data_IF_712808695987
#
_entry.id   IF_712808695987
#
_cell.length_a   1.000
_cell.length_b   1.000
_cell.length_c   1.000
_cell.angle_alpha   90.00
_cell.angle_beta   90.00
_cell.angle_gamma   90.00
#
_symmetry.space_group_name_H-M   'P 1'
#
loop_
_entity.id
_entity.type
_entity.pdbx_description
1 polymer ?
#
# COMPACT_ATOMS: atom_id res chain seq x y z
N UNK A 1 -21.19 56.41 33.02
CA UNK A 1 -22.25 55.84 32.09
C UNK A 1 -22.44 55.14 30.93
N UNK A 2 -21.80 54.07 30.53
CA UNK A 2 -22.34 53.44 29.23
C UNK A 2 -21.89 51.93 29.82
N UNK A 3 -22.96 51.46 29.48
CA UNK A 3 -22.14 49.59 30.01
C UNK A 3 -21.90 48.95 28.41
N UNK A 4 -20.46 48.13 28.14
CA UNK A 4 -19.95 47.44 27.46
C UNK A 4 -20.29 46.01 28.16
N UNK A 5 -21.58 45.46 27.00
CA UNK A 5 -21.85 44.24 27.20
C UNK A 5 -20.84 43.09 26.73
N UNK A 6 -20.86 42.32 27.66
CA UNK A 6 -19.99 40.57 27.19
C UNK A 6 -20.20 40.35 26.14
N UNK A 7 -19.96 39.85 24.93
CA UNK A 7 -20.26 39.02 23.80
C UNK A 7 -20.20 37.56 24.63
N UNK A 8 -21.14 36.37 24.39
CA UNK A 8 -21.31 35.35 24.45
C UNK A 8 -20.70 34.67 24.07
N UNK A 9 -19.29 33.65 23.53
CA UNK A 9 -18.56 33.14 22.72
C UNK A 9 -19.13 31.57 22.93
N UNK A 10 -19.98 31.36 21.59
CA UNK A 10 -20.74 30.55 21.17
C UNK A 10 -19.47 29.03 21.74
N UNK A 11 -19.23 28.48 22.03
CA UNK A 11 -18.56 26.98 22.13
C UNK A 11 -19.66 25.92 20.84
N UNK A 12 -18.26 26.27 20.08
CA UNK A 12 -18.78 25.32 18.73
C UNK A 12 -17.87 23.68 19.69
N UNK A 13 -19.74 22.99 19.34
CA UNK A 13 -19.27 21.35 20.68
C UNK A 13 -18.55 20.27 19.35
N UNK A 14 -17.71 19.82 20.21
CA UNK A 14 -16.66 19.25 19.81
C UNK A 14 -17.31 18.07 18.83
N UNK A 15 -16.99 17.91 17.39
CA UNK A 15 -17.23 16.65 15.99
C UNK A 15 -16.82 15.23 17.30
N UNK A 16 -17.92 14.99 17.53
CA UNK A 16 -17.87 13.36 18.18
C UNK A 16 -17.14 12.73 17.35
N UNK A 17 -16.21 11.81 17.97
CA UNK A 17 -15.85 10.86 17.46
C UNK A 17 -16.74 9.86 16.79
N UNK A 18 -16.52 9.59 16.04
CA UNK A 18 -17.07 8.57 15.00
C UNK A 18 -16.47 7.15 15.65
N UNK A 19 -17.31 5.84 16.13
CA UNK A 19 -16.78 5.48 16.97
C UNK A 19 -17.00 3.97 16.51
N UNK A 20 -15.31 3.23 16.43
CA UNK A 20 -15.22 1.86 15.31
C UNK A 20 -16.97 1.14 15.21
N UNK A 21 -17.80 1.27 15.92
CA UNK A 21 -19.02 0.46 16.09
C UNK A 21 -20.02 0.71 14.33
N UNK A 22 -19.66 2.35 14.29
CA UNK A 22 -20.88 2.89 13.41
C UNK A 22 -20.27 2.41 12.03
N UNK A 23 -19.19 2.55 12.14
CA UNK A 23 -18.65 1.65 10.51
C UNK A 23 -18.54 0.23 10.54
N UNK A 24 -18.30 -0.72 11.66
CA UNK A 24 -19.10 -1.76 11.01
C UNK A 24 -20.27 -2.32 10.94
N UNK A 25 -21.62 -1.59 11.50
CA UNK A 25 -22.32 -1.43 11.04
C UNK A 25 -23.00 -0.87 9.84
N UNK A 26 -22.66 -0.21 9.23
CA UNK A 26 -22.32 0.30 7.82
C UNK A 26 -22.10 -0.81 6.53
N UNK A 27 -21.21 -1.20 6.62
CA UNK A 27 -20.35 -1.98 6.15
C UNK A 27 -21.34 -3.62 6.45
N UNK A 28 -21.91 -3.98 7.34
CA UNK A 28 -22.68 -5.13 7.42
C UNK A 28 -24.22 -5.29 7.52
N UNK A 29 -24.36 -3.74 6.69
CA UNK A 29 -26.44 -3.55 6.62
C UNK A 29 -26.21 -3.59 4.78
N UNK A 30 -25.01 -2.73 4.22
CA UNK A 30 -24.96 -3.13 2.62
C UNK A 30 -24.55 -4.78 2.26
N UNK A 31 -23.97 -5.79 3.15
CA UNK A 31 -24.18 -7.12 2.73
C UNK A 31 -25.24 -8.08 3.24
N UNK A 32 -25.98 -7.14 4.18
CA UNK A 32 -27.35 -7.61 4.28
C UNK A 32 -28.90 -7.58 3.50
N UNK A 33 -28.89 -6.54 2.71
CA UNK A 33 -29.86 -5.95 1.82
C UNK A 33 -29.23 -6.27 0.51
N UNK A 34 -28.54 -6.31 -0.27
CA UNK A 34 -28.00 -7.25 -1.51
C UNK A 34 -27.64 -8.26 -1.67
N UNK A 35 -26.91 -8.75 -0.84
CA UNK A 35 -26.08 -10.36 -0.78
C UNK A 35 -26.22 -10.82 -2.32
N UNK A 36 -25.77 -9.14 -3.10
CA UNK A 36 -25.39 -9.66 -4.76
C UNK A 36 -23.88 -10.26 -5.11
N UNK A 37 -22.64 -10.04 -4.04
CA UNK A 37 -21.30 -10.86 -4.76
C UNK A 37 -21.53 -11.86 -4.01
N UNK A 38 -21.28 -13.12 -4.55
CA UNK A 38 -20.84 -14.41 -3.93
C UNK A 38 -19.54 -14.21 -4.00
N UNK A 39 -18.71 -13.31 -3.65
CA UNK A 39 -17.30 -13.43 -4.13
C UNK A 39 -16.62 -13.49 -3.01
N UNK A 40 -15.57 -14.26 -2.33
CA UNK A 40 -15.38 -14.59 -0.99
C UNK A 40 -14.32 -13.93 -0.95
N UNK A 41 -14.51 -12.21 -0.45
CA UNK A 41 -13.66 -11.14 -0.45
C UNK A 41 -12.97 -11.87 1.21
N UNK A 42 -11.30 -11.84 1.29
CA UNK A 42 -11.13 -11.17 2.88
C UNK A 42 -11.10 -10.14 3.85
N UNK A 43 -11.06 -10.41 4.91
CA UNK A 43 -11.66 -9.54 6.03
C UNK A 43 -10.52 -8.91 6.07
N UNK A 44 -10.31 -7.70 6.90
CA UNK A 44 -9.17 -6.97 8.02
C UNK A 44 -9.48 -7.83 9.19
N UNK A 45 -7.97 -8.19 9.94
CA UNK A 45 -6.66 -8.17 9.49
C UNK A 45 -6.87 -9.34 8.21
N UNK A 46 -6.02 -9.18 7.19
CA UNK A 46 -5.90 -10.10 6.25
C UNK A 46 -4.35 -10.30 6.16
N UNK A 47 -3.80 -11.33 5.42
CA UNK A 47 -2.94 -11.67 5.11
C UNK A 47 -2.72 -11.75 3.22
N UNK A 48 -3.93 -12.14 2.39
CA UNK A 48 -3.74 -12.09 1.05
C UNK A 48 -5.17 -10.99 0.92
N UNK A 49 -4.90 -10.61 -0.70
CA UNK A 49 -6.29 -9.34 -0.88
C UNK A 49 -6.03 -8.47 -0.49
N UNK A 50 -4.28 -8.08 -0.01
CA UNK A 50 -3.60 -6.71 0.19
C UNK A 50 -4.10 -5.51 -0.51
N UNK A 51 -3.98 -4.20 0.26
CA UNK A 51 -3.88 -3.66 -0.55
C UNK A 51 -3.08 -2.06 -0.22
N UNK A 52 -2.41 -1.79 -0.88
CA UNK A 52 -1.65 -0.86 -0.56
C UNK A 52 -1.71 0.80 -1.13
N UNK A 53 -2.53 1.38 -0.40
CA UNK A 53 -2.45 2.70 -1.17
C UNK A 53 -1.72 3.79 -1.01
N UNK A 54 -0.99 4.51 -1.91
CA UNK A 54 -0.18 5.83 -2.21
C UNK A 54 -0.42 7.14 -1.80
N UNK A 55 0.21 7.47 -0.56
CA UNK A 55 -0.34 8.99 0.19
C UNK A 55 0.80 9.50 -0.36
N UNK A 56 0.71 10.76 -1.56
CA UNK A 56 1.62 11.16 -2.23
C UNK A 56 1.69 12.92 -1.61
N UNK A 57 0.74 13.46 -0.40
CA UNK A 57 0.25 14.53 0.31
C UNK A 57 -0.66 14.36 0.36
N UNK A 58 -1.89 14.06 0.59
CA UNK A 58 -2.78 14.86 1.62
C UNK A 58 -2.45 15.08 2.84
N UNK A 59 -3.42 15.73 2.58
CA UNK A 59 -4.07 16.85 3.65
C UNK A 59 -4.47 16.01 5.43
N UNK A 60 -4.33 16.59 6.36
CA UNK A 60 -5.29 15.44 7.27
C UNK A 60 -6.92 15.45 6.88
N UNK A 61 -7.40 16.35 6.22
CA UNK A 61 -9.34 16.37 5.95
C UNK A 61 -9.55 15.39 5.30
N UNK A 62 -8.77 15.07 3.67
CA UNK A 62 -8.09 14.22 2.76
C UNK A 62 -8.29 12.79 3.56
N UNK A 63 -7.13 12.93 4.16
CA UNK A 63 -7.19 11.36 5.09
C UNK A 63 -7.99 11.10 5.89
N UNK A 64 -8.80 11.72 5.90
CA UNK A 64 -9.99 11.40 7.36
C UNK A 64 -11.26 11.28 6.38
N UNK A 65 -11.33 12.17 5.31
CA UNK A 65 -12.49 11.50 4.28
C UNK A 65 -12.10 10.03 3.42
N UNK A 66 -11.00 10.02 3.57
CA UNK A 66 -10.67 8.64 3.02
C UNK A 66 -11.00 7.60 3.66
N UNK A 67 -10.31 7.39 5.14
CA UNK A 67 -10.26 6.64 5.67
C UNK A 67 -12.45 6.37 6.05
N UNK A 68 -12.54 7.23 6.50
CA UNK A 68 -14.33 7.02 7.05
C UNK A 68 -14.93 6.25 5.57
N UNK A 69 -14.75 6.78 4.53
CA UNK A 69 -15.40 6.25 3.24
C UNK A 69 -14.64 4.21 3.08
N UNK A 70 -13.22 4.41 3.33
CA UNK A 70 -12.57 3.48 2.80
C UNK A 70 -12.03 2.55 3.64
N UNK A 71 -11.31 2.84 4.88
CA UNK A 71 -10.06 1.75 5.44
C UNK A 71 -10.47 0.69 5.52
N UNK A 72 -11.58 -0.26 5.61
CA UNK A 72 -11.82 -1.50 5.63
C UNK A 72 -11.36 -2.09 4.15
N UNK A 73 -11.31 -1.29 3.85
CA UNK A 73 -10.30 -2.18 2.20
C UNK A 73 -8.89 -1.15 2.01
N UNK A 74 -8.27 -0.70 2.90
CA UNK A 74 -7.08 -0.52 2.91
C UNK A 74 -5.89 -1.14 4.16
N UNK A 75 -4.89 -1.80 3.30
CA UNK A 75 -4.01 -2.60 4.36
C UNK A 75 -2.98 -1.89 4.83
N UNK A 76 -2.73 -1.23 4.11
CA UNK A 76 -1.37 -0.24 3.98
C UNK A 76 -1.37 0.95 3.22
N UNK A 77 -1.04 2.29 4.20
CA UNK A 77 -0.46 3.46 3.01
C UNK A 77 1.24 3.66 3.17
N UNK A 78 1.61 3.80 2.21
CA UNK A 78 2.80 4.15 1.53
C UNK A 78 2.81 5.57 1.85
N UNK A 79 3.55 6.26 2.27
CA UNK A 79 3.82 7.76 2.35
C UNK A 79 5.43 7.93 1.25
N UNK A 80 4.51 8.06 0.13
CA UNK A 80 4.96 7.62 -1.29
C UNK A 80 6.15 8.84 -1.20
N UNK A 81 7.02 8.64 -2.13
CA UNK A 81 8.41 9.55 -3.30
C UNK A 81 9.03 10.72 -1.75
N UNK A 82 8.75 10.19 -0.73
CA UNK A 82 9.48 11.13 0.61
C UNK A 82 8.24 11.94 0.79
N UNK A 83 7.44 12.21 0.54
CA UNK A 83 7.30 14.03 0.55
C UNK A 83 6.54 13.59 2.01
N UNK A 84 6.91 13.06 2.91
CA UNK A 84 6.49 13.35 4.58
C UNK A 84 8.51 13.61 4.76
N UNK A 85 9.01 13.72 3.97
CA UNK A 85 10.58 14.15 4.46
C UNK A 85 10.58 16.00 4.51
N UNK A 86 9.50 16.40 3.43
CA UNK A 86 9.17 17.96 3.33
C UNK A 86 8.40 18.49 4.29
N UNK A 87 7.22 18.12 5.12
CA UNK A 87 6.00 18.54 5.86
C UNK A 87 6.85 18.06 7.62
N UNK A 88 5.60 19.12 7.98
CA UNK A 88 6.54 19.05 9.23
C UNK A 88 6.09 17.69 10.40
N UNK A 89 6.62 17.54 11.17
CA UNK A 89 6.97 16.72 12.30
C UNK A 89 5.63 16.23 13.14
N UNK A 90 4.96 17.63 13.41
CA UNK A 90 3.92 17.64 13.69
C UNK A 90 2.47 16.88 13.09
N UNK A 91 2.47 17.33 11.74
CA UNK A 91 1.53 16.97 10.51
C UNK A 91 2.06 15.54 10.58
N UNK A 92 2.60 14.75 10.49
CA UNK A 92 3.46 13.80 9.69
C UNK A 92 2.65 12.53 11.06
N UNK A 93 3.46 13.00 12.11
CA UNK A 93 2.92 12.81 13.59
C UNK A 93 0.85 12.41 12.97
N UNK A 94 0.53 13.53 13.07
CA UNK A 94 -0.82 13.35 13.15
C UNK A 94 -1.83 11.99 12.34
N UNK A 95 -0.98 12.52 10.89
CA UNK A 95 -1.47 11.68 10.26
C UNK A 95 -1.24 9.91 10.47
N UNK A 96 -0.17 9.78 10.84
CA UNK A 96 0.16 8.20 10.88
C UNK A 96 -0.56 7.84 12.39
N UNK A 97 -1.02 8.62 13.08
CA UNK A 97 -1.89 8.38 14.28
C UNK A 97 -3.32 8.06 13.35
N UNK A 98 -3.64 9.19 12.68
CA UNK A 98 -5.03 8.95 12.07
C UNK A 98 -5.08 7.67 11.02
N UNK A 99 -4.41 7.28 10.48
CA UNK A 99 -4.32 5.96 9.80
C UNK A 99 -3.88 4.82 10.56
N UNK A 100 -3.45 5.01 11.94
CA UNK A 100 -3.44 3.54 12.76
C UNK A 100 -5.02 3.76 13.52
N UNK A 101 -5.70 4.46 13.73
CA UNK A 101 -7.16 4.56 14.61
C UNK A 101 -8.01 3.84 13.40
N UNK A 102 -7.70 3.60 12.62
CA UNK A 102 -8.40 3.17 11.18
C UNK A 102 -7.61 1.63 11.00
N UNK A 103 -6.87 0.96 11.79
CA UNK A 103 -5.92 0.07 11.37
C UNK A 103 -5.43 -0.03 10.31
N UNK A 104 -4.94 1.15 9.80
CA UNK A 104 -4.07 1.01 8.52
C UNK A 104 -2.58 1.33 9.20
N UNK A 105 -1.96 0.00 8.47
CA UNK A 105 -0.53 0.28 9.06
C UNK A 105 0.30 1.19 7.76
N UNK A 106 1.23 2.23 8.54
CA UNK A 106 1.88 2.78 7.83
C UNK A 106 3.26 2.50 7.05
N UNK A 107 4.07 2.93 5.86
CA UNK A 107 5.39 2.74 5.54
C UNK A 107 5.77 3.73 4.70
N UNK A 108 6.94 4.77 4.99
CA UNK A 108 8.17 5.77 4.39
C UNK A 108 7.81 5.87 2.95
N UNK A 109 7.82 4.17 2.14
CA UNK A 109 8.15 4.43 1.10
C UNK A 109 9.76 3.46 0.92
N UNK A 110 10.42 3.07 -0.19
CA UNK A 110 11.21 2.55 -0.49
C UNK A 110 12.36 3.76 -0.77
N UNK A 111 12.01 4.86 -1.70
CA UNK A 111 12.91 5.65 -2.36
C UNK A 111 13.85 6.77 -0.93
N UNK A 112 13.00 7.04 0.14
CA UNK A 112 13.15 7.40 1.24
C UNK A 112 14.59 6.68 2.06
N UNK A 113 14.24 5.51 2.08
CA UNK A 113 15.50 4.37 2.38
C UNK A 113 16.69 4.66 2.11
N UNK A 114 16.51 4.39 0.37
CA UNK A 114 17.49 4.23 -0.11
C UNK A 114 18.14 5.74 -0.42
N UNK A 115 17.61 6.93 -0.12
CA UNK A 115 18.15 7.95 0.43
C UNK A 115 18.72 8.80 1.16
N UNK A 116 18.57 7.78 2.60
CA UNK A 116 19.17 7.65 4.01
C UNK A 116 20.28 6.93 3.67
N UNK A 117 20.36 5.77 3.10
CA UNK A 117 21.63 5.15 2.55
C UNK A 117 22.96 5.82 1.80
N UNK A 118 22.63 6.18 0.83
CA UNK A 118 23.03 7.03 -0.33
C UNK A 118 23.92 8.25 0.56
N UNK A 119 23.29 8.90 1.83
CA UNK A 119 23.78 9.57 2.61
C UNK A 119 24.40 8.91 3.72
N UNK A 120 24.35 8.21 4.13
CA UNK A 120 25.15 7.60 5.43
C UNK A 120 24.61 7.82 6.34
N UNK A 121 23.13 7.83 6.49
CA UNK A 121 22.24 8.47 7.07
C UNK A 121 21.51 6.89 7.96
N UNK A 122 21.38 5.97 6.91
CA UNK A 122 20.41 4.89 7.07
C UNK A 122 20.03 4.07 8.50
N UNK A 123 20.91 4.68 9.38
CA UNK A 123 20.67 3.46 10.84
C UNK A 123 19.96 4.67 11.26
N UNK A 124 20.18 5.79 11.39
CA UNK A 124 19.19 6.87 11.98
C UNK A 124 17.94 6.69 11.65
N UNK A 125 17.40 6.88 10.15
CA UNK A 125 16.81 7.20 9.27
C UNK A 125 16.06 5.55 9.59
N UNK A 126 16.33 4.96 10.41
CA UNK A 126 15.49 3.16 10.72
C UNK A 126 14.88 3.64 12.10
N UNK A 127 15.59 3.90 13.04
CA UNK A 127 15.38 4.60 14.40
C UNK A 127 14.17 5.77 14.69
N UNK A 128 14.65 6.21 13.22
CA UNK A 128 13.16 8.01 13.43
C UNK A 128 12.13 7.75 12.55
N UNK A 129 12.03 6.47 11.82
CA UNK A 129 10.77 5.92 11.66
C UNK A 129 10.18 5.52 12.57
N UNK A 130 10.76 4.83 13.40
CA UNK A 130 9.84 4.32 14.21
C UNK A 130 9.61 5.07 15.45
N UNK A 131 10.22 5.78 15.36
CA UNK A 131 10.09 6.96 16.73
C UNK A 131 9.14 8.19 16.36
N UNK A 132 9.01 8.13 15.11
CA UNK A 132 7.84 9.22 14.79
C UNK A 132 6.83 8.33 14.46
N UNK A 133 6.58 7.00 14.53
CA UNK A 133 5.33 6.44 14.48
C UNK A 133 5.02 5.31 13.26
N UNK A 134 5.95 5.12 12.42
CA UNK A 134 5.77 4.37 11.38
C UNK A 134 5.59 2.73 11.53
N UNK A 135 4.71 2.08 11.21
CA UNK A 135 4.74 0.40 11.97
C UNK A 135 4.64 -0.61 10.75
N UNK A 136 5.33 -0.12 9.73
CA UNK A 136 6.12 -1.19 8.38
C UNK A 136 7.12 -0.49 7.53
N UNK A 137 7.83 -0.95 7.44
CA UNK A 137 8.94 -0.65 6.50
C UNK A 137 8.88 -0.95 5.57
N UNK A 138 9.46 -0.28 4.11
CA UNK A 138 9.26 -0.76 2.80
C UNK A 138 10.91 -0.89 2.12
N UNK A 139 11.83 -1.74 1.96
CA UNK A 139 12.85 -1.58 1.57
C UNK A 139 13.72 -2.44 0.59
N UNK A 140 13.83 -1.41 -0.29
CA UNK A 140 13.89 -1.03 -1.98
C UNK A 140 15.51 -1.02 -2.31
N UNK A 141 15.82 -1.14 -3.44
CA UNK A 141 16.78 -1.24 -4.30
C UNK A 141 16.84 -1.07 -5.48
N UNK A 142 15.48 0.20 -5.83
CA UNK A 142 15.53 0.56 -7.06
C UNK A 142 16.32 1.37 -7.90
N UNK A 143 16.78 2.19 -6.93
CA UNK A 143 18.22 3.45 -7.27
C UNK A 143 19.15 2.95 -7.19
N UNK A 144 19.49 2.26 -5.43
CA UNK A 144 20.91 2.02 -5.51
C UNK A 144 21.03 0.64 -5.05
N UNK A 145 21.66 0.04 -5.48
CA UNK A 145 22.28 -1.14 -5.84
C UNK A 145 22.76 -1.44 -4.15
N UNK A 146 21.70 -2.35 -3.13
CA UNK A 146 22.10 -2.65 -1.82
C UNK A 146 22.26 -4.80 -2.26
N UNK A 147 23.35 -4.69 -2.11
CA UNK A 147 23.46 -6.47 -2.08
C UNK A 147 22.97 -7.32 -1.27
N UNK A 148 22.60 -8.75 -1.96
CA UNK A 148 21.52 -9.74 -1.35
C UNK A 148 21.46 -9.74 -0.11
N UNK A 149 23.07 -9.95 0.66
CA UNK A 149 23.55 -9.93 2.24
C UNK A 149 22.94 -8.32 3.03
N UNK A 150 23.44 -7.51 2.25
CA UNK A 150 22.74 -5.80 2.68
C UNK A 150 21.47 -6.03 3.35
N UNK A 151 20.48 -6.48 2.43
CA UNK A 151 19.64 -6.23 1.95
C UNK A 151 18.50 -7.24 3.11
N UNK A 152 19.39 -8.44 3.32
CA UNK A 152 19.18 -9.23 4.70
C UNK A 152 19.02 -8.70 6.07
N UNK A 153 20.21 -8.21 6.10
CA UNK A 153 20.82 -7.32 7.46
C UNK A 153 19.72 -6.15 7.67
N UNK A 154 18.90 -5.96 6.93
CA UNK A 154 17.82 -4.78 6.81
C UNK A 154 16.97 -5.18 7.21
N UNK A 155 16.66 -6.18 7.08
CA UNK A 155 15.19 -6.63 7.23
C UNK A 155 15.45 -7.48 8.14
N UNK A 156 16.22 -7.83 8.97
CA UNK A 156 16.62 -8.42 10.25
C UNK A 156 16.79 -7.16 11.15
N UNK A 157 17.65 -6.18 11.09
CA UNK A 157 17.89 -5.10 11.64
C UNK A 157 16.19 -4.29 12.05
N UNK A 158 15.36 -3.84 10.85
CA UNK A 158 13.76 -3.82 10.62
C UNK A 158 13.09 -4.74 11.68
N UNK A 159 12.98 -5.99 12.11
CA UNK A 159 13.02 -6.45 12.75
C UNK A 159 12.74 -6.21 14.39
N UNK A 160 14.12 -6.26 14.32
CA UNK A 160 14.97 -6.00 15.78
C UNK A 160 14.18 -4.67 16.39
N UNK A 161 14.18 -3.45 15.05
CA UNK A 161 13.33 -2.49 15.46
C UNK A 161 11.87 -2.57 16.00
N UNK A 162 11.14 -3.73 16.00
CA UNK A 162 10.36 -3.90 16.18
C UNK A 162 9.02 -3.06 14.80
N UNK A 163 9.78 -3.18 13.65
CA UNK A 163 8.48 -2.90 12.82
C UNK A 163 7.47 -4.08 12.22
N UNK A 164 6.40 -3.75 12.86
CA UNK A 164 5.09 -4.55 12.50
C UNK A 164 5.22 -5.96 11.32
N UNK A 165 5.98 -5.02 10.04
CA UNK A 165 5.65 -5.99 8.84
C UNK A 165 7.16 -5.04 8.16
N UNK A 166 7.73 -6.06 7.22
CA UNK A 166 9.14 -5.59 6.27
C UNK A 166 8.65 -6.33 5.06
N UNK A 167 8.29 -5.00 4.49
CA UNK A 167 7.95 -5.51 2.76
C UNK A 167 9.58 -4.66 1.94
N UNK A 168 9.40 -5.94 1.26
CA UNK A 168 10.73 -5.64 -0.20
C UNK A 168 10.14 -5.32 -1.25
N UNK A 169 11.25 -4.21 -2.09
CA UNK A 169 10.94 -4.23 -3.30
C UNK A 169 11.97 -4.88 -4.54
N UNK A 170 11.23 -5.10 -5.29
CA UNK A 170 12.45 -6.06 -6.33
C UNK A 170 11.92 -5.91 -7.85
N UNK A 171 12.99 -4.93 -8.35
CA UNK A 171 12.99 -4.01 -9.62
C UNK A 171 13.70 -2.94 -9.64
N UNK A 172 13.91 -2.19 -10.98
CA UNK A 172 14.53 -1.06 -11.08
C UNK A 172 14.03 0.04 -11.13
N UNK A 173 13.86 1.29 -10.96
CA UNK A 173 13.10 2.95 -11.04
C UNK A 173 13.75 3.21 -12.22
N UNK A 174 15.21 2.63 -12.57
CA UNK A 174 15.40 3.21 -14.19
C UNK A 174 15.18 2.33 -15.29
N UNK A 175 14.35 2.49 -16.49
CA UNK A 175 13.91 1.37 -17.39
C UNK A 175 14.87 0.60 -18.07
N UNK A 176 16.11 1.17 -18.20
CA UNK A 176 17.32 0.64 -19.04
C UNK A 176 17.91 -0.18 -18.14
N UNK A 177 17.93 -0.08 -16.67
CA UNK A 177 18.66 -0.83 -15.70
C UNK A 177 17.54 -2.08 -15.52
N UNK A 178 16.39 -1.96 -15.20
CA UNK A 178 14.59 -2.80 -15.53
C UNK A 178 14.95 -3.59 -16.32
N UNK A 179 14.86 -3.20 -18.07
CA UNK A 179 15.48 -4.16 -18.71
C UNK A 179 16.70 -5.18 -18.87
N UNK A 180 17.53 -4.27 -17.90
CA UNK A 180 18.60 -5.55 -18.12
C UNK A 180 18.89 -7.14 -16.93
N UNK A 181 17.66 -6.34 -15.66
CA UNK A 181 17.54 -7.59 -14.89
C UNK A 181 16.47 -8.54 -15.37
N UNK A 182 17.24 -9.46 -15.26
CA UNK A 182 16.74 -10.97 -15.99
C UNK A 182 15.24 -11.54 -14.45
N UNK A 183 14.94 -11.99 -15.50
CA UNK A 183 13.36 -12.60 -14.71
C UNK A 183 13.83 -13.58 -13.72
N UNK A 184 15.01 -14.58 -13.81
CA UNK A 184 15.31 -15.24 -13.27
C UNK A 184 15.87 -14.86 -12.18
N UNK A 185 17.00 -13.95 -11.97
CA UNK A 185 17.40 -12.92 -11.04
C UNK A 185 16.32 -12.40 -10.24
N UNK A 186 15.58 -11.83 -10.72
CA UNK A 186 14.41 -11.25 -9.82
C UNK A 186 13.71 -12.23 -9.05
N UNK A 187 13.51 -13.15 -9.75
CA UNK A 187 13.17 -14.75 -9.01
C UNK A 187 13.57 -15.22 -7.40
N UNK A 188 14.61 -15.20 -8.01
CA UNK A 188 16.23 -15.30 -6.52
C UNK A 188 16.17 -14.44 -5.84
N UNK A 189 15.86 -12.83 -6.33
CA UNK A 189 15.81 -11.82 -5.01
C UNK A 189 14.34 -11.74 -4.28
N UNK A 190 13.43 -12.43 -5.13
CA UNK A 190 12.14 -12.14 -4.14
C UNK A 190 11.92 -13.69 -3.28
N UNK A 191 13.09 -14.80 -3.70
CA UNK A 191 13.15 -15.71 -2.84
C UNK A 191 13.84 -15.75 -1.12
N UNK A 192 15.52 -14.93 -1.67
CA UNK A 192 15.78 -14.70 -0.81
C UNK A 192 15.33 -13.25 0.30
N UNK A 193 14.61 -12.28 -0.37
CA UNK A 193 13.73 -11.67 0.51
C UNK A 193 12.92 -12.37 1.40
N UNK A 194 12.14 -13.09 0.99
CA UNK A 194 11.27 -14.45 2.29
C UNK A 194 12.04 -14.74 3.05
N UNK A 195 12.94 -15.12 2.28
CA UNK A 195 13.83 -16.21 3.23
C UNK A 195 14.88 -15.67 4.69
N UNK A 196 14.99 -14.38 3.88
CA UNK A 196 15.31 -13.29 4.87
C UNK A 196 14.43 -12.80 6.53
N UNK A 197 12.82 -13.10 5.83
CA UNK A 197 12.04 -12.72 6.82
C UNK A 197 11.32 -11.24 6.16
N UNK A 198 11.51 -11.10 5.42
CA UNK A 198 9.98 -10.36 4.46
C UNK A 198 8.56 -10.87 4.67
N UNK A 199 8.10 -10.19 5.13
CA UNK A 199 6.50 -10.68 4.80
C UNK A 199 6.23 -10.42 3.70
N UNK A 200 5.77 -9.49 2.99
CA UNK A 200 5.86 -9.19 1.10
C UNK A 200 6.94 -8.64 0.70
N UNK A 201 6.65 -9.37 -0.49
CA UNK A 201 7.48 -8.68 -2.00
C UNK A 201 7.14 -8.13 -2.86
N UNK A 202 7.18 -6.43 -2.96
CA UNK A 202 6.13 -5.49 -4.08
C UNK A 202 7.44 -5.79 -5.34
N UNK A 203 6.31 -5.96 -6.26
CA UNK A 203 7.53 -5.88 -7.40
C UNK A 203 6.81 -4.44 -8.31
N UNK A 204 8.46 -4.13 -8.59
CA UNK A 204 8.31 -2.72 -8.74
C UNK A 204 7.91 -1.91 -10.14
N UNK A 205 6.49 -1.26 -10.45
CA UNK A 205 6.22 -1.12 -11.77
C UNK A 205 6.03 0.78 -11.45
N UNK A 206 6.25 1.52 -10.76
CA UNK A 206 6.63 2.96 -10.84
C UNK A 206 4.99 3.22 -10.68
N UNK A 207 4.67 4.60 -10.41
CA UNK A 207 3.37 5.32 -9.85
C UNK A 207 2.89 5.45 -11.26
N UNK A 208 3.87 5.29 -12.72
CA UNK A 208 3.04 5.12 -14.35
C UNK A 208 2.68 3.98 -14.69
N UNK A 209 3.05 3.00 -14.29
CA UNK A 209 2.97 1.84 -14.27
C UNK A 209 2.95 1.17 -16.06
N UNK A 210 4.25 1.75 -16.64
CA UNK A 210 4.74 2.14 -17.87
C UNK A 210 5.97 1.95 -17.80
N UNK A 211 6.96 0.92 -18.80
CA UNK A 211 8.11 0.43 -19.58
C UNK A 211 8.84 -0.27 -18.20
N UNK A 212 8.09 -0.79 -17.20
CA UNK A 212 8.99 -1.01 -16.24
C UNK A 212 8.08 -2.81 -15.39
N UNK A 213 8.99 -3.23 -15.28
CA UNK A 213 8.53 -4.74 -14.32
C UNK A 213 7.42 -5.09 -15.18
N UNK A 214 6.44 -5.38 -14.69
CA UNK A 214 5.24 -6.32 -15.47
C UNK A 214 4.49 -5.80 -16.41
N UNK A 215 4.92 -4.93 -16.93
CA UNK A 215 4.44 -3.72 -17.62
C UNK A 215 5.17 -3.11 -18.52
N UNK A 216 4.68 -3.15 -19.84
CA UNK A 216 5.54 -2.90 -21.18
C UNK A 216 5.19 -0.60 -20.99
N UNK A 217 5.49 -0.80 -22.33
CA UNK A 217 5.29 1.03 -22.44
C UNK A 217 3.75 1.22 -22.57
N UNK A 218 3.19 0.66 -22.47
CA UNK A 218 2.03 1.34 -22.76
C UNK A 218 0.71 1.21 -21.61
N UNK A 219 1.14 0.79 -20.69
CA UNK A 219 0.78 0.05 -19.30
C UNK A 219 0.77 -1.30 -19.43
N UNK A 220 0.22 -2.24 -20.64
CA UNK A 220 -0.30 -3.45 -20.58
C UNK A 220 0.94 -4.53 -19.63
N UNK A 221 -0.03 -5.59 -19.26
CA UNK A 221 0.78 -6.83 -18.80
C UNK A 221 1.56 -7.31 -19.58
N UNK A 222 2.72 -7.43 -18.97
CA UNK A 222 3.71 -8.50 -19.82
C UNK A 222 3.39 -9.85 -18.76
N UNK A 223 2.02 -10.84 -19.59
CA UNK A 223 1.27 -12.15 -19.15
C UNK A 223 2.80 -12.97 -18.68
N UNK A 224 3.99 -13.35 -20.08
CA UNK A 224 4.88 -14.31 -19.51
C UNK A 224 5.69 -13.97 -18.64
N UNK A 225 6.06 -12.63 -18.21
CA UNK A 225 6.55 -12.05 -16.63
C UNK A 225 5.40 -12.47 -15.42
N UNK A 226 4.56 -11.97 -15.57
CA UNK A 226 3.97 -12.42 -14.36
C UNK A 226 3.51 -14.09 -14.56
N UNK A 227 2.88 -14.58 -15.23
CA UNK A 227 3.47 -15.78 -14.78
C UNK A 227 4.25 -16.53 -14.75
N UNK A 228 5.41 -16.28 -14.85
CA UNK A 228 7.20 -16.94 -14.82
C UNK A 228 7.30 -16.75 -12.99
N UNK A 229 6.63 -15.45 -12.64
CA UNK A 229 7.20 -15.19 -10.92
C UNK A 229 6.37 -16.34 -10.28
N UNK A 230 4.90 -15.89 -10.47
CA UNK A 230 3.87 -16.50 -9.82
C UNK A 230 3.81 -17.56 -9.62
N UNK A 231 4.72 -19.26 -10.83
CA UNK A 231 4.75 -20.28 -10.61
C UNK A 231 5.87 -20.76 -9.76
N UNK A 232 6.78 -19.47 -9.66
CA UNK A 232 8.49 -20.15 -9.03
C UNK A 232 8.13 -19.53 -7.78
N UNK A 233 7.56 -18.39 -7.12
CA UNK A 233 7.19 -17.86 -5.88
C UNK A 233 5.45 -18.24 -5.43
N UNK A 234 5.66 -17.97 -3.86
CA UNK A 234 4.54 -17.97 -3.37
C UNK A 234 3.98 -16.93 -3.41
N UNK A 235 3.11 -16.69 -4.51
CA UNK A 235 2.51 -15.30 -5.10
C UNK A 235 1.66 -14.52 -4.07
N UNK A 236 0.93 -15.36 -3.27
CA UNK A 236 0.31 -14.52 -2.07
C UNK A 236 0.99 -13.59 -1.46
N UNK A 237 2.24 -13.71 -1.60
CA UNK A 237 3.74 -13.12 -0.90
C UNK A 237 3.50 -12.33 -1.54
N UNK A 238 3.55 -12.05 -3.17
CA UNK A 238 3.72 -11.02 -3.48
C UNK A 238 2.63 -9.56 -3.86
N UNK A 239 3.27 -8.35 -3.81
CA UNK A 239 2.37 -7.33 -3.95
C UNK A 239 3.04 -6.53 -5.07
N UNK A 240 1.66 -6.50 -6.20
CA UNK A 240 1.69 -6.22 -7.59
C UNK A 240 1.71 -4.55 -7.37
N UNK A 241 2.55 -3.78 -8.14
CA UNK A 241 1.92 -2.40 -8.22
C UNK A 241 1.16 -2.22 -9.45
N UNK A 242 -0.08 -1.88 -9.17
CA UNK A 242 -0.46 -1.70 -10.25
C UNK A 242 -1.54 -0.65 -10.02
N UNK A 243 -1.15 0.98 -10.79
CA UNK A 243 -1.41 2.04 -10.25
C UNK A 243 -2.75 2.30 -11.67
N UNK A 244 -2.46 1.06 -13.21
CA UNK A 244 -3.60 1.75 -13.42
C UNK A 244 -4.51 0.75 -13.46
N UNK A 245 -5.91 1.13 -13.86
CA UNK A 245 -7.30 -0.22 -13.59
C UNK A 245 -7.20 -1.28 -14.37
N UNK A 246 -6.34 -0.76 -15.99
CA UNK A 246 -6.51 -2.00 -16.82
C UNK A 246 -5.11 -3.32 -15.94
N UNK A 247 -4.14 -2.79 -15.43
CA UNK A 247 -3.76 -3.56 -14.69
C UNK A 247 -4.06 -4.29 -13.79
N UNK A 248 -5.17 -3.46 -12.62
CA UNK A 248 -6.05 -4.24 -11.78
C UNK A 248 -7.05 -5.37 -11.73
N UNK A 249 -7.58 -4.89 -12.97
CA UNK A 249 -8.46 -5.57 -13.83
C UNK A 249 -7.73 -7.14 -14.19
N UNK A 250 -6.65 -7.21 -14.82
CA UNK A 250 -6.07 -8.21 -15.50
C UNK A 250 -5.62 -8.85 -14.03
N UNK A 251 -4.94 -8.57 -13.22
CA UNK A 251 -4.42 -9.24 -12.20
C UNK A 251 -5.26 -9.82 -11.03
N UNK A 252 -6.40 -9.39 -11.20
CA UNK A 252 -7.57 -9.91 -10.12
C UNK A 252 -8.55 -10.74 -11.13
N UNK A 253 -8.53 -10.83 -12.56
CA UNK A 253 -9.01 -11.74 -13.42
C UNK A 253 -8.34 -13.08 -13.67
N UNK A 254 -6.60 -12.70 -13.60
CA UNK A 254 -6.08 -14.04 -13.68
C UNK A 254 -5.44 -14.42 -11.99
N UNK A 255 -5.49 -14.30 -11.20
CA UNK A 255 -5.49 -14.49 -9.68
C UNK A 255 -6.50 -14.22 -8.93
N UNK A 256 -7.84 -13.84 -9.32
CA UNK A 256 -8.70 -13.95 -8.08
C UNK A 256 -8.83 -12.28 -7.41
N UNK A 257 -9.96 -12.36 -6.77
CA UNK A 257 -10.17 -11.12 -5.90
C UNK A 257 -9.28 -10.83 -4.87
N UNK A 258 -8.47 -11.78 -4.02
CA UNK A 258 -7.31 -11.55 -3.34
C UNK A 258 -6.40 -11.50 -3.76
N UNK A 259 -6.04 -10.71 -5.01
CA UNK A 259 -4.48 -10.51 -5.37
C UNK A 259 -4.09 -9.41 -4.46
N UNK A 260 -3.17 -9.45 -4.07
CA UNK A 260 -2.54 -8.17 -3.02
C UNK A 260 -2.04 -7.14 -4.64
N UNK A 261 -2.64 -5.69 -4.01
CA UNK A 261 -2.12 -4.99 -5.00
C UNK A 261 -1.48 -3.80 -4.19
N UNK A 262 -0.30 -2.74 -5.09
CA UNK A 262 0.29 -1.72 -4.29
C UNK A 262 0.05 -0.48 -5.65
N UNK A 263 0.57 0.82 -5.05
CA UNK A 263 -0.02 1.77 -5.84
C UNK A 263 -1.21 2.34 -5.89
N UNK A 264 -2.09 1.85 -5.37
CA UNK A 264 -3.43 2.31 -5.54
C UNK A 264 -3.36 3.86 -4.74
N UNK A 265 -3.73 4.35 -5.67
CA UNK A 265 -4.52 5.82 -5.35
C UNK A 265 -5.46 5.72 -4.42
N UNK A 266 -5.61 6.68 -3.45
CA UNK A 266 -6.75 7.38 -2.70
C UNK A 266 -8.01 7.56 -3.28
N UNK A 267 -8.24 8.10 -4.31
CA UNK A 267 -9.23 7.93 -5.00
C UNK A 267 -9.75 6.16 -5.97
N UNK A 268 -8.75 5.66 -5.97
CA UNK A 268 -9.20 4.36 -6.50
C UNK A 268 -9.69 2.75 -5.73
N UNK A 269 -9.63 3.34 -4.53
CA UNK A 269 -9.67 2.41 -3.67
C UNK A 269 -11.05 1.53 -3.51
N UNK A 270 -12.59 2.33 -3.18
CA UNK A 270 -13.81 1.73 -3.72
C UNK A 270 -13.79 1.36 -5.35
N UNK A 271 -13.27 2.39 -6.04
CA UNK A 271 -13.26 1.32 -7.82
C UNK A 271 -12.50 -0.04 -7.90
N UNK A 272 -11.47 -0.17 -6.89
CA UNK A 272 -10.75 -1.23 -6.98
C UNK A 272 -11.77 -2.23 -6.17
N UNK A 273 -12.03 -2.18 -4.98
CA UNK A 273 -13.08 -2.93 -4.86
C UNK A 273 -14.33 -3.14 -5.14
N UNK A 274 -14.51 -2.71 -5.62
CA UNK A 274 -15.85 -2.98 -6.70
C UNK A 274 -15.56 -3.87 -8.05
N UNK A 275 -13.96 -3.95 -8.34
CA UNK A 275 -13.60 -5.49 -9.25
C UNK A 275 -13.41 -6.12 -8.65
N UNK A 276 -12.98 -5.90 -7.41
CA UNK A 276 -12.89 -7.55 -6.97
C UNK A 276 -14.35 -8.18 -6.32
N UNK A 277 -15.02 -7.54 -6.33
CA UNK A 277 -16.35 -7.96 -5.70
C UNK A 277 -16.83 -8.74 -7.15
N UNK A 278 -16.48 -8.34 -8.98
CA UNK A 278 -17.41 -8.25 -9.74
C UNK A 278 -18.22 -7.49 -9.76
N UNK A 279 -18.72 -6.63 -9.33
CA UNK A 279 -19.61 -5.31 -9.21
C UNK A 279 -19.39 -4.56 -10.36
N UNK A 280 -18.27 -4.23 -11.38
CA UNK A 280 -18.00 -3.89 -12.31
C UNK A 280 -18.15 -4.48 -13.63
N UNK A 281 -18.42 -4.07 -14.79
CA UNK A 281 -18.66 -4.43 -15.82
C UNK A 281 -16.98 -5.28 -16.03
N UNK A 282 -16.07 -5.21 -16.47
CA UNK A 282 -15.13 -5.92 -16.41
C UNK A 282 -14.50 -6.81 -15.56
N UNK A 283 -15.22 -7.20 -14.57
CA UNK A 283 -14.95 -8.50 -14.07
C UNK A 283 -16.70 -9.23 -13.40
N UNK A 284 -17.54 -8.45 -13.99
CA UNK A 284 -19.26 -9.07 -13.65
C UNK A 284 -19.10 -10.46 -14.14
N UNK A 285 -19.11 -10.39 -15.26
CA UNK A 285 -19.26 -11.96 -15.93
C UNK A 285 -18.69 -13.12 -15.35
N UNK A 286 -17.54 -12.86 -14.64
CA UNK A 286 -16.59 -13.80 -14.24
C UNK A 286 -16.59 -14.03 -12.82
N UNK A 287 -17.30 -13.05 -12.19
CA UNK A 287 -17.61 -13.57 -10.66
C UNK A 287 -18.93 -13.31 -10.25
N UNK A 288 -20.03 -13.41 -11.23
CA UNK A 288 -21.34 -13.04 -11.03
C UNK A 288 -22.48 -13.97 -11.89
N UNK A 289 -21.59 -14.13 -13.24
CA UNK A 289 -22.25 -15.16 -14.53
C UNK A 289 -21.83 -16.17 -14.17
N UNK A 290 -23.93 -16.94 -14.27
CA UNK A 290 -23.44 -17.92 -13.95
C UNK A 290 -23.67 -18.98 -15.55
N UNK A 291 -22.25 -19.81 -15.35
CA UNK A 291 -22.00 -20.53 -16.28
C UNK A 291 -23.08 -21.49 -16.74
#
# INVERSE_FOLDING_TARGET
>A
MSNLKKGRGTKVKGFKTIIKPQVERLTKHVDQIFKISPVKRTEKPRNEGITVVIDTGLGINATQDLLETAANYIDYCKLGWATWLIQSKNLIKKKLKLYHDYDVKTLSGGSALEAARITGKLEEFMETLKTIGFTAIEISAGIANIPPEEKSNLVKKARNLGFQTVITEVGRKDKREDAQLKITERIKQIQHDLESGADYVTIEARESGMGIGPYDEMGKVKEPFVEKIAKQVNYKKIIWEAPLKSQQVWLIMRFGPNTNLGNIKPTEVIPLETLRLGLRGDTMIKFLGKD
#
